data_IF_723548057963
#
_entry.id   IF_723548057963
#
_cell.length_a   1.000
_cell.length_b   1.000
_cell.length_c   1.000
_cell.angle_alpha   90.00
_cell.angle_beta   90.00
_cell.angle_gamma   90.00
#
_symmetry.space_group_name_H-M   'P 1'
#
loop_
_entity.id
_entity.type
_entity.pdbx_description
1 polymer ?
#
# COMPACT_ATOMS: atom_id res chain seq x y z
N UNK A 1 -30.92 -35.20 30.38
CA UNK A 1 -30.63 -34.04 29.57
C UNK A 1 -29.57 -32.83 30.41
N UNK A 2 -28.51 -32.36 30.37
CA UNK A 2 -27.69 -32.27 28.60
C UNK A 2 -27.57 -30.62 28.75
N UNK A 3 -26.74 -29.72 29.54
CA UNK A 3 -26.06 -28.86 29.38
C UNK A 3 -25.09 -28.66 29.21
N UNK A 4 -25.13 -28.88 27.66
CA UNK A 4 -23.77 -28.41 26.85
C UNK A 4 -24.67 -27.07 25.79
N UNK A 5 -24.03 -26.02 26.75
CA UNK A 5 -24.59 -24.59 26.02
C UNK A 5 -23.48 -23.26 26.28
N UNK A 6 -22.66 -23.28 27.17
CA UNK A 6 -21.74 -21.84 27.13
C UNK A 6 -20.55 -22.09 26.30
N UNK A 7 -19.74 -23.27 26.16
CA UNK A 7 -18.32 -23.77 25.69
C UNK A 7 -18.60 -22.58 23.97
N UNK A 8 -19.41 -23.61 23.45
CA UNK A 8 -19.87 -23.33 21.58
C UNK A 8 -19.78 -21.83 21.70
N UNK A 9 -20.46 -20.77 22.44
CA UNK A 9 -20.78 -19.37 21.52
C UNK A 9 -19.46 -18.81 21.89
N UNK A 10 -18.30 -18.93 22.83
CA UNK A 10 -17.65 -18.55 23.13
C UNK A 10 -16.53 -18.33 21.74
N UNK A 11 -16.47 -20.13 21.81
CA UNK A 11 -15.20 -20.11 20.59
C UNK A 11 -15.89 -19.68 19.20
N UNK A 12 -17.72 -19.33 18.93
CA UNK A 12 -18.16 -18.61 17.69
C UNK A 12 -17.62 -17.37 17.66
N UNK A 13 -17.29 -16.41 18.50
CA UNK A 13 -17.27 -15.11 18.75
C UNK A 13 -16.04 -14.91 18.81
N UNK A 14 -14.82 -15.97 19.37
CA UNK A 14 -13.21 -15.64 19.22
C UNK A 14 -12.50 -15.84 17.61
N UNK A 15 -13.23 -16.47 17.05
CA UNK A 15 -12.86 -16.93 15.74
C UNK A 15 -13.56 -16.05 14.98
N UNK A 16 -14.85 -15.64 15.15
CA UNK A 16 -15.06 -14.16 14.19
C UNK A 16 -14.64 -13.26 13.98
N UNK A 17 -14.26 -12.92 15.43
CA UNK A 17 -12.70 -11.94 15.99
C UNK A 17 -11.69 -11.79 15.27
N UNK A 18 -11.21 -13.16 15.20
CA UNK A 18 -10.19 -13.31 14.28
C UNK A 18 -10.01 -13.38 12.77
N UNK A 19 -11.37 -13.91 12.00
CA UNK A 19 -11.31 -13.55 10.63
C UNK A 19 -12.12 -11.90 10.52
N UNK A 20 -12.25 -11.28 11.06
CA UNK A 20 -12.83 -9.79 11.17
C UNK A 20 -11.07 -9.15 10.99
N UNK A 21 -10.38 -9.82 12.09
CA UNK A 21 -9.08 -9.15 12.04
C UNK A 21 -8.46 -9.26 10.80
N UNK A 22 -8.35 -10.64 10.28
CA UNK A 22 -7.53 -10.99 9.11
C UNK A 22 -8.25 -10.56 8.10
N UNK A 23 -9.38 -10.13 8.11
CA UNK A 23 -10.15 -9.04 6.67
C UNK A 23 -9.68 -7.66 6.62
N UNK A 24 -9.84 -7.38 7.92
CA UNK A 24 -9.31 -5.94 8.37
C UNK A 24 -7.52 -5.40 8.29
N UNK A 25 -6.71 -6.05 8.31
CA UNK A 25 -5.69 -6.28 8.19
C UNK A 25 -5.26 -5.85 6.91
N UNK A 26 -5.56 -6.41 5.54
CA UNK A 26 -5.53 -6.04 4.28
C UNK A 26 -6.52 -4.84 3.63
N UNK A 27 -7.37 -4.61 4.40
CA UNK A 27 -8.01 -3.28 4.47
C UNK A 27 -7.64 -1.81 4.69
N UNK A 28 -7.18 -2.09 5.78
CA UNK A 28 -5.87 -0.91 6.42
C UNK A 28 -4.52 -0.84 5.28
N UNK A 29 -4.17 -1.84 5.02
CA UNK A 29 -3.14 -1.91 4.01
C UNK A 29 -3.60 -1.35 3.05
N UNK A 30 -4.02 -1.59 2.38
CA UNK A 30 -5.19 -1.35 1.00
C UNK A 30 -5.17 0.53 1.19
N UNK A 31 -6.18 0.88 2.04
CA UNK A 31 -6.20 2.20 2.37
C UNK A 31 -4.72 2.96 2.56
N UNK A 32 -4.22 2.14 3.13
CA UNK A 32 -2.73 3.31 3.41
C UNK A 32 -2.19 3.09 2.00
N UNK A 33 -1.61 2.04 1.07
CA UNK A 33 -1.05 2.40 0.02
C UNK A 33 -1.50 3.07 -0.91
N UNK A 34 -2.91 3.02 -0.89
CA UNK A 34 -4.17 3.96 -2.70
C UNK A 34 -3.69 5.27 -1.87
N UNK A 35 -4.08 5.92 -0.20
CA UNK A 35 -3.58 7.14 -0.10
C UNK A 35 -2.30 7.84 -0.43
N UNK A 36 -1.59 6.58 0.05
CA UNK A 36 -0.19 7.20 -0.15
C UNK A 36 -0.27 7.61 -1.72
N UNK A 37 -0.33 6.75 -2.48
CA UNK A 37 -0.74 6.90 -3.93
C UNK A 37 -0.62 8.44 -4.80
N UNK A 38 -2.18 8.50 -3.62
CA UNK A 38 -2.94 9.69 -4.00
C UNK A 38 -2.16 10.94 -3.54
N UNK A 39 -1.69 11.06 -2.37
CA UNK A 39 -0.97 11.77 -1.65
C UNK A 39 0.20 11.92 -2.29
N UNK A 40 0.63 11.41 -2.91
CA UNK A 40 2.03 11.31 -3.40
C UNK A 40 1.99 12.64 -4.32
N UNK A 41 2.91 13.93 -4.20
CA UNK A 41 3.25 14.81 -5.14
C UNK A 41 3.60 14.37 -6.50
N UNK A 42 3.46 15.50 -7.67
CA UNK A 42 3.86 15.10 -8.97
C UNK A 42 5.43 15.60 -8.86
N UNK A 43 5.95 15.67 -7.45
CA UNK A 43 7.50 16.19 -7.74
C UNK A 43 8.72 15.07 -8.23
N UNK A 44 9.33 15.04 -8.66
CA UNK A 44 10.53 13.77 -9.53
C UNK A 44 11.36 13.50 -7.95
N UNK A 45 11.45 12.72 -7.65
CA UNK A 45 12.67 12.61 -6.75
C UNK A 45 13.55 11.45 -6.62
N UNK A 46 15.04 11.70 -7.19
CA UNK A 46 16.36 10.83 -7.18
C UNK A 46 16.13 9.95 -6.02
N UNK A 47 16.09 8.76 -6.03
CA UNK A 47 16.10 7.64 -4.70
C UNK A 47 17.72 7.57 -4.23
N UNK A 48 18.72 8.20 -5.25
CA UNK A 48 20.36 8.44 -4.68
C UNK A 48 20.23 9.62 -5.12
N UNK A 49 21.79 9.63 -5.86
CA UNK A 49 22.89 11.08 -6.14
C UNK A 49 21.91 11.79 -7.68
N UNK A 50 21.68 12.99 -7.52
CA UNK A 50 20.74 13.65 -8.74
C UNK A 50 22.29 14.70 -8.94
N UNK A 51 22.60 14.56 -10.53
CA UNK A 51 23.78 15.29 -11.03
C UNK A 51 22.95 16.32 -11.84
N UNK A 52 22.96 17.51 -11.54
CA UNK A 52 22.33 18.61 -12.04
C UNK A 52 23.10 18.70 -13.93
N UNK A 53 22.26 19.78 -14.36
CA UNK A 53 22.74 20.03 -15.47
C UNK A 53 24.19 20.75 -15.83
N UNK A 54 24.84 21.31 -14.55
CA UNK A 54 26.13 21.70 -14.79
C UNK A 54 27.08 20.30 -14.06
N UNK A 55 26.34 19.29 -13.98
CA UNK A 55 27.87 18.37 -13.96
C UNK A 55 27.81 18.00 -12.46
N UNK A 56 27.17 18.75 -11.60
CA UNK A 56 27.61 18.97 -9.90
C UNK A 56 26.51 18.48 -9.49
N UNK A 57 26.58 17.53 -8.00
CA UNK A 57 25.30 17.02 -7.54
C UNK A 57 24.34 17.99 -6.75
N UNK A 58 23.69 17.63 -6.97
CA UNK A 58 21.56 18.38 -6.69
C UNK A 58 21.39 18.04 -5.85
N UNK A 59 20.96 18.52 -4.84
CA UNK A 59 20.53 18.43 -3.43
C UNK A 59 19.09 18.54 -3.74
N UNK A 60 17.59 17.86 -3.65
CA UNK A 60 16.41 18.46 -3.76
C UNK A 60 15.77 17.17 -4.60
N UNK A 61 14.33 18.05 -5.31
CA UNK A 61 13.72 17.60 -6.34
C UNK A 61 14.33 17.54 -7.57
N UNK A 62 14.28 16.34 -8.18
CA UNK A 62 15.23 16.41 -9.63
C UNK A 62 14.11 17.32 -11.22
N UNK A 63 14.84 18.17 -11.46
CA UNK A 63 14.10 19.23 -12.44
C UNK A 63 14.69 18.45 -13.77
N UNK A 64 13.88 18.96 -14.65
CA UNK A 64 13.76 18.77 -16.26
C UNK A 64 15.38 19.63 -16.59
N UNK A 65 15.90 18.32 -17.45
CA UNK A 65 17.59 19.13 -17.74
C UNK A 65 18.63 18.33 -17.31
N UNK A 66 18.35 18.02 -15.45
CA UNK A 66 19.00 17.42 -14.59
C UNK A 66 19.40 15.93 -15.45
N UNK A 67 21.01 15.49 -15.51
CA UNK A 67 22.24 15.03 -16.02
C UNK A 67 21.43 13.12 -16.24
N UNK A 68 21.77 13.16 -14.79
CA UNK A 68 21.51 11.43 -14.50
C UNK A 68 20.97 11.72 -12.97
N UNK A 69 20.16 10.70 -12.49
CA UNK A 69 19.95 10.41 -11.12
C UNK A 69 20.49 8.50 -10.80
N UNK A 70 21.44 8.48 -10.06
CA UNK A 70 21.80 6.97 -9.55
C UNK A 70 20.02 6.29 -8.92
N UNK A 71 20.12 5.45 -9.25
CA UNK A 71 19.36 5.14 -8.40
C UNK A 71 19.63 3.24 -7.67
N UNK A 72 20.01 3.72 -6.09
CA UNK A 72 20.01 3.18 -5.36
C UNK A 72 18.60 2.47 -4.58
N UNK A 73 19.47 1.08 -4.40
CA UNK A 73 18.63 -0.02 -3.84
C UNK A 73 19.06 -0.22 -2.52
N UNK A 74 19.43 0.63 -1.32
CA UNK A 74 20.03 0.75 -0.68
C UNK A 74 21.29 1.46 -0.44
N UNK A 75 22.83 0.23 -0.69
CA UNK A 75 23.79 1.06 -0.59
C UNK A 75 24.34 0.41 -1.85
N UNK A 76 23.67 -0.26 -2.77
CA UNK A 76 23.66 -0.76 -4.12
C UNK A 76 23.26 -0.39 -5.15
N UNK A 77 24.06 0.07 -6.31
CA UNK A 77 23.60 1.27 -7.56
C UNK A 77 22.97 0.11 -8.61
N UNK A 78 21.41 0.48 -9.00
CA UNK A 78 20.90 -0.04 -9.85
C UNK A 78 21.38 0.16 -11.31
N UNK A 79 21.72 1.40 -11.25
CA UNK A 79 22.17 1.93 -12.82
C UNK A 79 21.77 3.33 -12.91
N UNK A 80 22.35 4.01 -13.36
CA UNK A 80 21.43 5.78 -13.92
C UNK A 80 20.03 5.72 -14.73
N UNK A 81 18.63 6.62 -14.30
CA UNK A 81 18.08 6.89 -15.15
C UNK A 81 17.66 8.55 -15.45
N UNK A 82 17.44 9.19 -16.30
CA UNK A 82 17.07 10.65 -16.62
C UNK A 82 15.78 10.78 -16.09
N UNK A 83 15.86 12.26 -15.98
CA UNK A 83 14.30 12.84 -15.44
C UNK A 83 13.25 12.19 -15.51
N UNK A 84 13.40 12.09 -17.53
CA UNK A 84 11.95 11.94 -17.74
C UNK A 84 11.79 9.96 -17.73
N UNK A 85 12.56 8.81 -17.43
CA UNK A 85 12.69 7.63 -17.08
C UNK A 85 12.44 8.10 -15.16
N UNK A 86 13.13 8.35 -14.57
CA UNK A 86 12.47 8.87 -13.50
C UNK A 86 10.87 9.10 -12.79
N UNK A 87 10.59 10.15 -13.78
CA UNK A 87 9.25 10.49 -14.00
C UNK A 87 8.42 9.38 -14.28
N UNK A 88 8.16 9.08 -15.17
CA UNK A 88 7.68 7.53 -15.47
C UNK A 88 7.63 6.36 -14.68
N UNK A 89 8.75 6.01 -13.90
CA UNK A 89 8.93 5.20 -12.81
C UNK A 89 8.53 5.43 -11.68
N UNK A 90 8.14 6.00 -11.29
CA UNK A 90 7.44 6.80 -10.00
C UNK A 90 5.49 7.24 -10.76
N UNK A 91 5.61 7.42 -12.18
CA UNK A 91 4.14 7.59 -12.26
C UNK A 91 3.48 6.05 -12.31
N UNK A 92 4.53 4.48 -12.39
CA UNK A 92 4.11 3.06 -12.85
C UNK A 92 3.75 3.07 -11.11
N UNK A 93 4.99 3.07 -10.69
CA UNK A 93 4.78 3.28 -9.05
C UNK A 93 3.64 3.72 -8.48
N UNK A 94 3.35 4.70 -8.80
CA UNK A 94 1.63 5.47 -8.32
C UNK A 94 1.06 4.68 -8.37
N UNK A 95 0.93 4.08 -9.85
CA UNK A 95 -0.49 3.41 -10.50
C UNK A 95 -0.30 2.03 -9.66
N UNK A 96 0.64 1.31 -9.97
CA UNK A 96 0.77 -0.02 -8.88
C UNK A 96 0.26 -0.14 -7.51
N UNK A 97 0.47 0.90 -7.02
CA UNK A 97 0.20 1.04 -5.41
C UNK A 97 -1.05 1.71 -5.32
N UNK A 98 -1.96 2.24 -6.43
CA UNK A 98 -2.99 2.64 -5.88
C UNK A 98 -3.96 1.51 -6.88
N UNK A 99 -3.20 0.48 -7.60
CA UNK A 99 -4.10 -0.63 -8.16
C UNK A 99 -4.46 -1.65 -6.92
N UNK A 100 -2.85 -2.45 -6.52
CA UNK A 100 -2.72 -2.96 -5.09
C UNK A 100 -3.62 -2.58 -3.93
N UNK A 101 -3.29 -1.58 -3.60
CA UNK A 101 -4.15 -0.67 -2.66
C UNK A 101 -5.81 -0.97 -2.87
N UNK A 102 -6.07 -0.25 -3.78
CA UNK A 102 -7.62 -0.33 -3.97
C UNK A 102 -8.32 -2.12 -3.93
N UNK A 103 -7.35 -2.62 -4.75
CA UNK A 103 -7.86 -4.06 -4.22
C UNK A 103 -7.38 -4.80 -3.13
N UNK A 104 -6.55 -4.47 -2.22
CA UNK A 104 -6.85 -5.00 -1.04
C UNK A 104 -7.87 -4.12 0.06
N UNK A 105 -8.16 -2.79 -0.20
CA UNK A 105 -9.35 -1.99 0.71
C UNK A 105 -10.52 -2.78 0.11
N UNK A 106 -10.85 -3.18 -1.23
CA UNK A 106 -12.24 -3.84 -1.03
C UNK A 106 -12.47 -5.07 -0.97
N UNK A 107 -11.42 -5.74 -1.02
CA UNK A 107 -11.35 -7.15 -0.59
C UNK A 107 -11.58 -7.18 0.72
N UNK A 108 -10.81 -6.47 1.87
CA UNK A 108 -10.88 -6.18 3.03
C UNK A 108 -12.24 -6.29 3.64
N UNK A 109 -12.87 -5.11 2.62
CA UNK A 109 -13.88 -4.80 3.51
C UNK A 109 -15.32 -5.66 3.11
N UNK A 110 -14.91 -5.82 1.85
CA UNK A 110 -15.68 -7.26 1.61
C UNK A 110 -16.08 -8.26 2.90
N UNK A 111 -15.11 -9.08 2.95
CA UNK A 111 -14.51 -10.04 3.86
C UNK A 111 -15.48 -9.32 5.19
N UNK A 112 -15.28 -8.15 5.47
CA UNK A 112 -15.51 -7.67 7.29
C UNK A 112 -16.84 -7.55 6.72
N UNK A 113 -17.31 -7.01 5.79
CA UNK A 113 -18.89 -6.99 5.51
C UNK A 113 -19.68 -7.73 5.65
N UNK A 114 -18.46 -9.42 5.12
CA UNK A 114 -19.55 -10.51 4.95
C UNK A 114 -19.83 -11.04 6.67
N UNK A 115 -18.25 -11.14 7.11
CA UNK A 115 -18.18 -11.72 8.34
C UNK A 115 -19.16 -11.10 9.46
N UNK A 116 -19.73 -9.38 9.08
CA UNK A 116 -20.19 -8.44 10.40
C UNK A 116 -21.53 -8.69 9.79
N UNK A 117 -22.07 -8.74 8.24
CA UNK A 117 -23.82 -8.77 7.60
C UNK A 117 -24.09 -10.51 7.79
N UNK A 118 -23.20 -11.49 8.31
CA UNK A 118 -23.38 -12.74 8.64
C UNK A 118 -23.38 -13.12 9.94
N UNK A 119 -23.61 -11.87 10.89
CA UNK A 119 -24.17 -11.97 12.48
C UNK A 119 -24.87 -11.51 12.33
N UNK A 120 -25.78 -10.20 11.29
CA UNK A 120 -27.04 -9.89 11.28
C UNK A 120 -28.20 -10.73 11.49
N UNK A 121 -27.92 -11.54 10.21
CA UNK A 121 -28.80 -12.61 9.86
C UNK A 121 -29.27 -13.69 10.92
N UNK A 122 -28.23 -14.10 11.80
CA UNK A 122 -27.98 -14.80 12.90
C UNK A 122 -28.89 -14.83 13.79
N UNK A 123 -29.08 -13.70 14.16
CA UNK A 123 -29.58 -13.06 15.27
C UNK A 123 -31.21 -12.51 14.91
N UNK A 124 -32.02 -12.97 13.94
CA UNK A 124 -33.03 -12.28 13.94
C UNK A 124 -33.78 -14.08 13.19
#
# INVERSE_FOLDING_TARGET
MGSKLPQERMGVHLSRGVLAALFLLPAVCGVVLAGSALASSSVVRCPGENVGEDGEERPGPMRPGDTHCSVLRGNVPLGERTYEEQRAAQHEDRLDNLTIGSGLAVYGLVGVTIVCCGLRRRTV
#
